data_IF_310975146648
#
_entry.id   IF_310975146648
#
_cell.length_a   1.000
_cell.length_b   1.000
_cell.length_c   1.000
_cell.angle_alpha   90.00
_cell.angle_beta   90.00
_cell.angle_gamma   90.00
#
_symmetry.space_group_name_H-M   'P 1'
#
loop_
_entity.id
_entity.type
_entity.pdbx_description
1 polymer ?
#
# COMPACT_ATOMS: atom_id res chain seq x y z
N UNK A 1 -17.63 51.03 -39.12
CA UNK A 1 -16.53 50.63 -38.88
C UNK A 1 -17.17 48.85 -38.50
N UNK A 2 -18.62 48.37 -38.83
CA UNK A 2 -19.32 47.08 -38.75
C UNK A 2 -20.11 47.05 -39.75
N UNK A 3 -19.07 47.15 -40.93
CA UNK A 3 -19.63 47.38 -42.55
C UNK A 3 -21.58 46.79 -42.48
N UNK A 4 -22.45 45.86 -42.80
CA UNK A 4 -23.74 45.70 -43.22
C UNK A 4 -24.48 45.32 -42.36
N UNK A 5 -23.74 45.24 -40.82
CA UNK A 5 -24.54 44.69 -39.81
C UNK A 5 -25.44 46.12 -39.05
N UNK A 6 -26.78 45.29 -38.90
CA UNK A 6 -27.25 46.32 -37.46
C UNK A 6 -27.60 45.74 -36.30
N UNK A 7 -28.17 46.49 -35.62
CA UNK A 7 -28.39 46.32 -34.14
C UNK A 7 -29.39 45.18 -34.04
N UNK A 8 -30.39 45.16 -35.13
CA UNK A 8 -31.30 44.37 -34.99
C UNK A 8 -30.84 42.69 -35.63
N UNK A 9 -29.45 43.05 -36.00
CA UNK A 9 -29.14 41.39 -36.52
C UNK A 9 -28.21 40.76 -35.21
N UNK A 10 -27.93 41.13 -33.90
CA UNK A 10 -27.32 40.84 -33.11
C UNK A 10 -28.11 40.64 -31.30
N UNK A 11 -27.48 39.80 -30.67
CA UNK A 11 -28.23 39.53 -29.66
C UNK A 11 -27.08 40.13 -28.03
N UNK A 12 -28.02 40.34 -27.28
CA UNK A 12 -26.97 41.22 -26.06
C UNK A 12 -26.02 40.27 -25.68
N UNK A 13 -26.55 39.13 -25.90
CA UNK A 13 -25.21 37.76 -25.32
C UNK A 13 -24.50 37.10 -26.22
N UNK A 14 -24.21 38.16 -27.22
CA UNK A 14 -23.12 37.80 -28.81
C UNK A 14 -21.64 37.88 -28.20
N UNK A 15 -20.99 37.25 -28.06
CA UNK A 15 -19.37 37.28 -28.67
C UNK A 15 -18.86 37.65 -29.37
N UNK A 16 -19.74 37.81 -30.56
CA UNK A 16 -19.14 38.79 -31.50
C UNK A 16 -18.74 40.12 -31.72
N UNK A 17 -17.64 39.96 -31.86
CA UNK A 17 -16.54 41.47 -31.41
C UNK A 17 -16.93 42.52 -32.68
N UNK A 18 -17.47 44.09 -32.13
CA UNK A 18 -18.02 45.10 -32.84
C UNK A 18 -17.34 46.09 -32.29
N UNK A 19 -17.21 46.99 -33.46
CA UNK A 19 -16.42 48.70 -32.87
C UNK A 19 -17.77 49.16 -32.46
N UNK A 20 -17.71 49.68 -30.94
CA UNK A 20 -18.31 50.79 -30.17
C UNK A 20 -17.82 52.11 -30.23
N UNK A 21 -18.43 52.96 -30.19
CA UNK A 21 -18.06 54.22 -30.02
C UNK A 21 -18.59 55.04 -28.79
N UNK A 22 -17.75 55.70 -28.52
CA UNK A 22 -18.23 56.36 -27.09
C UNK A 22 -19.19 57.62 -26.72
N UNK A 23 -20.30 56.95 -26.41
CA UNK A 23 -21.28 58.03 -26.35
C UNK A 23 -20.99 59.64 -25.79
N UNK A 24 -19.65 60.13 -25.14
CA UNK A 24 -19.31 60.47 -24.04
C UNK A 24 -18.33 61.43 -25.27
N UNK A 25 -17.88 60.99 -26.24
CA UNK A 25 -16.61 61.40 -27.11
C UNK A 25 -16.38 60.63 -28.66
N UNK A 26 -17.23 61.22 -29.22
CA UNK A 26 -17.09 60.58 -30.46
C UNK A 26 -16.36 59.95 -31.21
N UNK A 27 -14.84 60.77 -30.68
CA UNK A 27 -13.11 60.48 -31.07
C UNK A 27 -13.29 58.96 -30.71
N UNK A 28 -13.80 58.74 -29.66
CA UNK A 28 -13.25 57.46 -28.72
C UNK A 28 -13.93 55.99 -29.36
N UNK A 29 -13.29 55.23 -30.00
CA UNK A 29 -13.93 54.03 -30.46
C UNK A 29 -12.95 52.50 -30.60
N UNK A 30 -13.67 51.63 -29.99
CA UNK A 30 -12.77 50.10 -29.62
C UNK A 30 -13.27 49.32 -29.82
N UNK A 31 -12.36 48.08 -30.28
CA UNK A 31 -13.32 46.72 -30.51
C UNK A 31 -13.57 46.00 -29.52
N UNK A 32 -15.44 45.24 -28.84
CA UNK A 32 -15.03 44.44 -27.83
C UNK A 32 -16.32 43.81 -28.21
N UNK A 33 -16.21 42.35 -27.70
CA UNK A 33 -17.06 41.76 -27.90
C UNK A 33 -19.17 42.46 -26.96
N UNK A 34 -20.25 41.87 -27.59
CA UNK A 34 -21.39 42.61 -27.26
C UNK A 34 -22.13 41.62 -26.02
N UNK A 35 -21.58 40.75 -25.89
CA UNK A 35 -21.69 40.15 -24.16
C UNK A 35 -21.04 40.77 -23.21
N UNK A 36 -19.85 41.57 -23.73
CA UNK A 36 -18.87 42.03 -22.45
C UNK A 36 -19.18 43.76 -22.04
N UNK A 37 -20.13 44.13 -23.13
CA UNK A 37 -20.62 45.65 -23.01
C UNK A 37 -21.80 45.44 -22.01
N UNK A 38 -22.23 44.88 -22.52
CA UNK A 38 -23.76 44.65 -21.84
C UNK A 38 -23.73 43.91 -20.03
N UNK A 39 -23.20 42.37 -20.34
CA UNK A 39 -22.91 42.01 -19.17
C UNK A 39 -22.20 42.27 -18.00
N UNK A 40 -20.84 42.73 -18.25
CA UNK A 40 -19.82 43.38 -17.22
C UNK A 40 -20.11 44.80 -17.67
N UNK A 41 -20.60 45.43 -17.82
CA UNK A 41 -20.59 47.20 -18.13
C UNK A 41 -19.16 47.57 -18.22
N UNK A 42 -18.64 47.22 -19.00
CA UNK A 42 -17.31 47.80 -19.44
C UNK A 42 -17.68 49.68 -19.96
N UNK A 43 -16.68 49.88 -19.60
CA UNK A 43 -16.81 51.95 -19.93
C UNK A 43 -15.57 52.29 -20.58
N UNK A 44 -15.70 53.27 -21.58
CA UNK A 44 -14.75 53.74 -22.51
C UNK A 44 -13.50 53.81 -21.54
N UNK A 45 -12.21 53.11 -22.41
CA UNK A 45 -11.36 53.79 -21.67
C UNK A 45 -10.61 54.30 -21.91
N UNK A 46 -10.62 55.13 -23.08
CA UNK A 46 -10.15 56.34 -23.04
C UNK A 46 -11.36 57.95 -22.21
N UNK A 47 -11.81 57.74 -21.80
CA UNK A 47 -12.52 58.56 -21.12
C UNK A 47 -11.36 58.49 -19.58
N UNK A 48 -11.22 60.35 -18.77
CA UNK A 48 -11.36 60.25 -17.75
C UNK A 48 -12.36 59.16 -16.79
N UNK A 49 -11.59 58.17 -16.22
CA UNK A 49 -12.91 57.43 -15.44
C UNK A 49 -13.26 55.88 -15.79
N UNK A 50 -12.37 55.73 -16.87
CA UNK A 50 -12.35 54.28 -17.33
C UNK A 50 -11.40 53.76 -17.31
N UNK A 51 -10.36 54.22 -16.79
CA UNK A 51 -8.98 53.32 -16.10
C UNK A 51 -8.77 53.58 -14.32
N UNK A 52 -9.12 52.72 -13.58
CA UNK A 52 -9.00 52.92 -12.64
C UNK A 52 -7.67 52.69 -12.26
N UNK A 53 -6.67 53.67 -12.50
CA UNK A 53 -5.84 54.19 -11.49
C UNK A 53 -5.70 55.35 -10.85
N UNK A 54 -6.54 54.75 -9.66
CA UNK A 54 -6.25 55.89 -8.59
C UNK A 54 -5.21 56.51 -8.77
N UNK A 55 -4.36 57.52 -8.61
CA UNK A 55 -3.15 58.25 -7.62
C UNK A 55 -3.26 57.92 -6.30
N UNK A 56 -2.16 57.29 -5.73
CA UNK A 56 -1.95 57.26 -4.55
C UNK A 56 -1.95 58.15 -3.78
N UNK A 57 -2.64 58.57 -2.61
CA UNK A 57 -2.85 59.96 -1.75
C UNK A 57 -1.08 59.30 -0.48
N UNK A 58 -0.89 60.28 -0.49
CA UNK A 58 0.30 59.60 1.11
C UNK A 58 -0.08 59.02 2.35
N UNK A 59 -1.19 59.59 2.42
CA UNK A 59 -1.78 58.78 3.38
C UNK A 59 -2.70 57.32 3.10
N UNK A 60 -2.68 57.11 1.83
CA UNK A 60 -2.57 55.84 1.62
C UNK A 60 -1.56 54.92 1.20
N UNK A 61 -0.58 55.33 1.32
CA UNK A 61 0.95 54.65 0.82
C UNK A 61 0.78 53.76 1.87
N UNK A 62 2.28 53.14 1.28
CA UNK A 62 2.52 51.75 1.98
C UNK A 62 3.15 52.10 3.17
N UNK A 63 4.08 53.42 3.10
CA UNK A 63 4.94 54.03 3.52
C UNK A 63 4.42 54.35 5.30
N UNK A 64 3.42 55.47 5.03
CA UNK A 64 2.29 55.86 5.76
C UNK A 64 1.73 54.96 6.36
N UNK A 65 1.06 53.92 5.80
CA UNK A 65 0.59 52.93 6.66
C UNK A 65 0.88 51.72 7.69
N UNK A 66 2.11 51.27 6.56
CA UNK A 66 3.45 50.12 7.07
C UNK A 66 4.39 51.07 7.53
N UNK A 67 4.40 51.31 8.01
CA UNK A 67 6.13 52.25 8.64
C UNK A 67 7.09 50.83 8.72
N UNK A 68 6.57 50.00 9.94
CA UNK A 68 7.53 49.07 9.98
C UNK A 68 7.38 48.13 9.01
N UNK A 69 7.17 48.25 8.13
CA UNK A 69 7.67 47.38 7.11
C UNK A 69 8.84 47.54 5.70
N UNK A 70 9.06 49.35 6.13
CA UNK A 70 10.23 50.31 5.89
C UNK A 70 11.55 49.52 6.38
N UNK A 71 11.54 49.00 7.31
CA UNK A 71 12.68 48.48 7.96
C UNK A 71 13.47 47.63 7.07
N UNK A 72 12.64 46.24 6.50
CA UNK A 72 13.14 45.52 5.62
C UNK A 72 12.60 45.89 4.06
N UNK A 73 12.87 47.13 3.57
CA UNK A 73 12.88 47.93 2.23
C UNK A 73 14.52 47.72 1.97
N UNK A 74 15.05 46.74 0.98
CA UNK A 74 16.42 46.75 0.25
C UNK A 74 16.92 48.01 -0.04
N UNK A 75 18.10 48.84 0.63
CA UNK A 75 18.01 50.14 0.14
C UNK A 75 18.63 50.69 -1.35
N UNK A 76 18.73 49.42 -1.88
CA UNK A 76 19.29 49.85 -3.24
C UNK A 76 19.23 49.17 -4.52
N UNK A 77 18.27 47.91 -3.95
CA UNK A 77 17.51 46.64 -5.31
C UNK A 77 16.39 47.21 -5.91
N UNK A 78 15.87 48.26 -5.67
CA UNK A 78 14.48 48.90 -5.42
C UNK A 78 13.72 50.00 -6.79
N UNK A 79 14.99 50.81 -7.52
CA UNK A 79 15.43 51.15 -8.63
C UNK A 79 14.60 52.42 -8.36
N UNK A 80 13.45 53.13 -8.83
CA UNK A 80 12.34 54.22 -8.93
C UNK A 80 11.38 53.86 -7.85
N UNK A 81 10.94 52.54 -7.51
CA UNK A 81 9.86 52.44 -6.42
C UNK A 81 9.85 52.78 -4.84
N UNK A 82 8.87 53.97 -4.83
CA UNK A 82 8.77 54.93 -3.57
C UNK A 82 7.84 54.23 -3.29
N UNK A 83 8.07 53.52 -1.73
CA UNK A 83 7.08 53.22 -0.63
C UNK A 83 5.86 54.73 -0.61
N UNK A 84 6.29 55.60 -0.63
CA UNK A 84 5.32 56.46 -0.60
C UNK A 84 4.33 56.62 -1.70
N UNK A 85 4.64 56.01 -3.05
CA UNK A 85 3.85 55.90 -3.84
C UNK A 85 3.09 54.60 -4.19
N UNK A 86 3.09 53.64 -3.57
CA UNK A 86 2.54 52.44 -3.44
C UNK A 86 1.26 52.42 -2.30
N UNK A 87 0.37 51.45 -3.69
CA UNK A 87 -1.43 50.82 -2.30
C UNK A 87 -0.65 50.08 -1.32
N UNK A 88 -1.42 49.32 -0.33
CA UNK A 88 -0.80 47.93 0.61
C UNK A 88 -1.01 47.24 -0.25
N UNK A 89 -2.00 47.25 -0.99
CA UNK A 89 -2.80 46.32 -2.11
C UNK A 89 -1.96 45.98 -2.94
N UNK A 90 -0.81 46.95 -2.95
CA UNK A 90 0.01 46.86 -4.38
C UNK A 90 0.90 45.51 -5.41
N UNK A 91 0.37 45.14 -6.68
CA UNK A 91 0.56 43.95 -6.84
C UNK A 91 2.47 43.81 -7.57
N UNK A 92 3.22 45.06 -7.29
CA UNK A 92 4.58 45.51 -7.21
C UNK A 92 4.99 44.52 -6.33
N UNK A 93 6.57 44.10 -7.01
CA UNK A 93 7.34 43.05 -6.34
C UNK A 93 8.52 43.28 -6.13
N UNK A 94 8.81 44.31 -5.35
CA UNK A 94 10.14 44.92 -4.54
C UNK A 94 11.32 44.05 -3.64
N UNK A 95 12.04 44.37 -3.77
CA UNK A 95 13.42 43.82 -3.17
C UNK A 95 12.73 44.10 -1.28
N UNK A 96 13.42 42.88 -0.31
CA UNK A 96 13.24 43.19 1.25
C UNK A 96 14.30 42.50 1.19
N UNK A 97 15.02 43.18 2.63
CA UNK A 97 15.89 42.51 3.33
C UNK A 97 15.61 42.59 4.83
N UNK A 98 16.17 41.25 5.58
CA UNK A 98 15.56 40.60 6.49
C UNK A 98 16.06 41.36 7.56
N UNK A 99 15.90 41.97 8.66
CA UNK A 99 16.15 42.64 10.11
C UNK A 99 16.83 41.66 10.42
N UNK A 100 16.47 40.37 10.48
CA UNK A 100 17.40 39.18 11.37
C UNK A 100 18.97 39.06 10.46
N UNK A 101 18.91 38.51 9.68
CA UNK A 101 20.20 38.33 8.48
C UNK A 101 19.74 39.05 7.61
N UNK A 102 21.07 40.02 7.29
CA UNK A 102 21.20 40.67 6.04
C UNK A 102 21.28 40.13 5.08
N UNK A 103 22.32 39.12 5.13
CA UNK A 103 22.16 37.81 4.15
C UNK A 103 20.79 37.43 3.12
N UNK A 104 19.43 37.87 4.15
CA UNK A 104 18.42 37.26 3.29
C UNK A 104 17.57 38.56 2.49
N UNK A 105 18.07 38.42 1.63
CA UNK A 105 17.68 39.35 0.54
C UNK A 105 16.36 38.48 -0.64
N UNK A 106 15.07 38.92 -0.65
CA UNK A 106 14.07 38.54 -1.74
C UNK A 106 13.18 39.26 -1.69
N UNK A 107 12.72 39.02 -2.95
CA UNK A 107 11.20 39.63 -3.75
C UNK A 107 10.19 39.04 -3.28
N UNK A 108 9.30 40.07 -2.87
CA UNK A 108 7.75 39.82 -2.58
C UNK A 108 7.20 40.70 -3.14
N UNK A 109 5.46 40.49 -3.50
CA UNK A 109 4.66 41.32 -3.51
C UNK A 109 4.18 42.18 -2.44
N UNK A 110 3.88 43.37 -2.05
CA UNK A 110 3.43 44.42 -1.31
C UNK A 110 2.33 43.80 -0.83
N UNK A 111 1.29 43.25 -1.64
CA UNK A 111 -0.05 42.64 -0.78
C UNK A 111 0.62 41.42 0.27
N UNK A 112 1.27 41.08 -0.09
CA UNK A 112 1.49 39.70 1.16
C UNK A 112 2.38 40.06 2.23
N UNK A 113 3.03 41.04 2.06
CA UNK A 113 4.63 41.71 3.07
C UNK A 113 3.01 42.16 4.04
N UNK A 114 2.17 42.93 3.54
CA UNK A 114 1.07 43.88 4.55
C UNK A 114 0.04 42.87 4.96
N UNK A 115 -0.07 41.49 4.19
CA UNK A 115 -0.67 40.40 5.14
C UNK A 115 0.22 39.77 6.02
N UNK A 116 1.21 40.02 6.70
CA UNK A 116 2.27 39.25 7.46
C UNK A 116 3.24 38.55 6.89
N UNK A 117 2.91 38.50 5.56
CA UNK A 117 4.62 37.34 4.90
C UNK A 117 5.71 37.52 5.49
N UNK A 118 6.01 37.00 6.15
CA UNK A 118 8.11 37.19 6.67
C UNK A 118 9.20 36.93 5.94
N UNK A 119 10.16 37.33 6.27
CA UNK A 119 10.99 36.40 5.77
C UNK A 119 11.19 34.69 5.17
N UNK A 120 11.59 34.79 3.98
CA UNK A 120 11.43 33.12 3.73
C UNK A 120 12.37 32.16 3.75
N UNK A 121 13.57 32.85 4.40
CA UNK A 121 14.35 31.93 4.59
C UNK A 121 14.81 31.43 6.22
N UNK A 122 13.57 32.37 6.92
CA UNK A 122 13.59 32.34 8.37
C UNK A 122 12.44 31.36 8.40
N UNK A 123 11.44 31.12 7.90
CA UNK A 123 10.92 30.68 7.88
C UNK A 123 10.56 29.43 7.02
N UNK A 124 12.42 28.85 7.06
CA UNK A 124 11.96 27.51 5.71
C UNK A 124 11.59 27.64 4.89
N UNK A 125 11.35 28.43 4.04
CA UNK A 125 10.37 28.77 2.87
C UNK A 125 11.52 28.49 1.62
N UNK A 126 12.63 29.45 1.79
CA UNK A 126 13.69 29.47 1.24
C UNK A 126 14.98 29.02 1.67
N UNK A 127 15.28 28.54 1.17
CA UNK A 127 16.67 27.31 1.36
C UNK A 127 18.27 28.83 1.41
N UNK A 128 19.11 28.38 2.29
CA UNK A 128 19.91 29.35 2.50
C UNK A 128 21.46 28.39 2.68
N UNK A 129 22.73 29.09 2.73
CA UNK A 129 24.14 27.67 2.40
C UNK A 129 24.13 26.89 3.94
N UNK A 130 23.02 27.31 5.18
CA UNK A 130 23.21 26.50 6.37
C UNK A 130 22.21 25.53 6.13
N UNK A 131 21.01 25.73 5.60
CA UNK A 131 19.66 25.10 5.71
C UNK A 131 19.40 24.51 4.13
N UNK A 132 20.27 24.25 3.02
CA UNK A 132 19.93 23.79 1.82
C UNK A 132 20.44 22.05 1.91
N UNK A 133 19.35 21.65 1.29
CA UNK A 133 19.85 19.90 1.24
C UNK A 133 20.67 19.83 0.90
N UNK A 134 21.97 20.53 0.27
CA UNK A 134 23.25 19.82 -0.16
C UNK A 134 24.37 19.79 1.34
N UNK A 135 24.03 21.26 2.07
CA UNK A 135 24.73 21.25 3.51
C UNK A 135 24.38 20.34 4.59
N UNK A 136 22.74 20.31 4.69
CA UNK A 136 22.08 19.50 6.05
C UNK A 136 22.33 17.29 5.35
N UNK A 137 21.85 17.42 3.79
CA UNK A 137 21.97 15.96 3.96
C UNK A 137 22.33 15.74 2.60
N UNK A 138 24.06 15.53 2.81
CA UNK A 138 24.71 15.12 1.23
C UNK A 138 24.47 14.01 0.66
N UNK A 139 24.20 12.99 1.42
CA UNK A 139 23.78 11.52 1.06
C UNK A 139 22.30 11.41 0.12
N UNK A 140 21.41 12.29 0.69
CA UNK A 140 19.89 12.39 -0.25
C UNK A 140 20.44 13.22 -1.14
N UNK A 141 20.95 14.69 -1.09
CA UNK A 141 21.62 15.62 -2.54
C UNK A 141 22.28 14.25 -3.68
N UNK A 142 23.11 13.74 -3.17
CA UNK A 142 23.97 12.72 -4.09
C UNK A 142 22.69 12.19 -5.43
N UNK A 143 21.68 12.10 -4.50
CA UNK A 143 20.60 11.34 -5.25
C UNK A 143 19.79 12.28 -6.43
N UNK A 144 19.95 13.03 -6.29
CA UNK A 144 19.32 14.52 -7.21
C UNK A 144 19.65 14.14 -8.63
N UNK A 145 18.72 14.24 -9.31
CA UNK A 145 18.44 13.68 -10.58
C UNK A 145 19.63 15.09 -11.68
N UNK A 146 20.44 14.23 -12.04
CA UNK A 146 21.71 15.86 -12.39
C UNK A 146 21.09 16.45 -13.87
N UNK A 147 20.01 15.98 -14.52
CA UNK A 147 19.76 17.00 -16.00
C UNK A 147 17.81 17.32 -15.54
N UNK A 148 17.28 16.35 -14.72
CA UNK A 148 15.58 16.70 -14.41
C UNK A 148 14.60 17.82 -13.85
N UNK A 149 15.64 18.14 -13.31
CA UNK A 149 15.57 19.37 -12.36
C UNK A 149 15.84 20.93 -12.49
N UNK A 150 16.21 21.12 -14.01
CA UNK A 150 16.75 22.51 -14.77
C UNK A 150 17.44 22.82 -13.78
N UNK A 151 17.72 24.45 -13.85
CA UNK A 151 19.13 24.94 -13.14
C UNK A 151 18.81 24.63 -11.56
N UNK A 152 17.46 23.97 -10.88
CA UNK A 152 17.20 23.89 -9.49
C UNK A 152 18.16 23.11 -9.34
N UNK A 153 19.02 23.50 -8.03
CA UNK A 153 20.13 21.90 -7.46
C UNK A 153 19.41 22.04 -5.95
N UNK A 154 20.47 21.11 -5.15
CA UNK A 154 20.17 20.95 -3.78
C UNK A 154 20.83 22.00 -3.63
N UNK A 155 21.56 22.77 -3.61
CA UNK A 155 21.61 24.23 -2.79
C UNK A 155 20.67 25.16 -3.18
N UNK A 156 19.54 25.20 -3.87
CA UNK A 156 18.09 25.86 -3.36
C UNK A 156 16.99 25.33 -2.69
N UNK A 157 17.17 24.20 -2.17
CA UNK A 157 16.30 23.23 -1.44
C UNK A 157 16.25 23.22 -0.19
N UNK A 158 15.73 23.39 0.61
CA UNK A 158 15.26 23.14 2.08
C UNK A 158 15.21 21.54 2.11
N UNK A 159 15.41 20.94 3.11
CA UNK A 159 15.14 19.64 3.63
C UNK A 159 13.46 19.46 4.12
N UNK A 160 12.47 20.35 4.26
CA UNK A 160 11.26 20.51 4.30
C UNK A 160 10.43 20.43 2.97
N UNK A 161 10.90 21.08 1.89
CA UNK A 161 10.43 21.54 0.60
C UNK A 161 9.65 20.21 0.40
N UNK A 162 7.88 20.71 0.20
CA UNK A 162 6.76 19.90 -0.09
C UNK A 162 7.03 19.84 -2.16
N UNK A 163 8.00 20.69 -2.30
CA UNK A 163 8.24 20.69 -3.88
C UNK A 163 8.62 19.25 -4.26
N UNK A 164 7.97 18.78 -5.44
CA UNK A 164 8.45 17.36 -6.01
C UNK A 164 9.48 17.35 -6.92
N UNK A 165 10.52 16.80 -6.67
CA UNK A 165 12.23 16.91 -7.91
C UNK A 165 12.64 15.53 -8.25
N UNK A 166 13.10 15.68 -9.24
CA UNK A 166 13.33 13.97 -9.92
C UNK A 166 14.51 13.50 -8.93
N UNK A 167 14.24 11.92 -8.76
CA UNK A 167 15.75 11.55 -8.29
C UNK A 167 16.10 10.32 -9.43
N UNK A 168 17.31 9.67 -8.90
CA UNK A 168 17.94 8.98 -9.29
C UNK A 168 18.50 8.06 -8.22
N UNK A 169 18.43 6.51 -8.21
CA UNK A 169 18.85 5.97 -7.18
C UNK A 169 20.53 5.38 -7.38
N UNK A 170 21.20 5.47 -5.98
CA UNK A 170 22.76 5.59 -6.21
C UNK A 170 22.52 3.88 -6.73
N UNK A 171 22.13 2.51 -6.18
CA UNK A 171 22.78 1.38 -6.38
C UNK A 171 21.91 1.14 -7.90
N UNK A 172 20.80 1.83 -8.22
CA UNK A 172 20.53 1.04 -9.80
C UNK A 172 19.96 2.64 -10.70
N UNK A 173 20.89 3.46 -11.31
CA UNK A 173 20.63 4.64 -11.86
C UNK A 173 19.56 4.58 -13.06
N UNK A 174 19.00 3.21 -13.43
CA UNK A 174 17.59 2.95 -14.00
C UNK A 174 16.53 3.65 -13.12
N UNK A 175 16.79 3.83 -11.99
CA UNK A 175 15.32 3.98 -11.35
C UNK A 175 15.18 5.64 -10.93
N UNK A 176 14.83 5.68 -12.01
CA UNK A 176 14.21 7.05 -11.79
C UNK A 176 12.84 7.65 -11.50
N UNK A 177 12.73 8.81 -10.14
CA UNK A 177 11.57 8.69 -10.07
C UNK A 177 11.10 10.30 -9.11
N UNK A 178 10.07 10.72 -9.49
CA UNK A 178 9.43 12.12 -8.70
C UNK A 178 9.01 11.97 -7.72
N UNK A 179 9.47 12.71 -6.77
CA UNK A 179 9.50 12.88 -4.88
C UNK A 179 9.31 14.48 -4.46
N UNK A 180 8.58 14.96 -3.69
CA UNK A 180 9.09 16.15 -2.60
C UNK A 180 10.72 15.71 -1.81
N UNK A 181 11.26 17.04 -1.76
CA UNK A 181 12.21 16.92 -0.88
C UNK A 181 12.19 16.25 0.11
N UNK A 182 11.30 16.59 1.11
CA UNK A 182 10.36 16.16 2.36
C UNK A 182 10.30 14.67 2.22
N UNK A 183 9.85 14.30 1.68
CA UNK A 183 9.42 12.86 1.26
C UNK A 183 10.67 12.07 1.45
N UNK A 184 11.37 12.27 0.42
CA UNK A 184 12.96 11.88 -0.06
C UNK A 184 13.71 11.99 1.03
N UNK A 185 13.94 12.81 1.64
CA UNK A 185 14.48 12.82 2.74
C UNK A 185 13.95 11.90 4.26
N UNK A 186 12.66 11.51 4.11
CA UNK A 186 12.07 10.85 5.36
C UNK A 186 11.94 9.44 4.70
N UNK A 187 11.94 9.17 3.62
CA UNK A 187 11.73 8.00 3.09
C UNK A 187 12.99 7.59 2.17
N UNK A 188 14.11 7.24 3.02
CA UNK A 188 15.39 6.96 2.04
C UNK A 188 15.99 6.56 1.39
N UNK A 189 15.25 5.32 1.00
CA UNK A 189 14.61 4.18 0.41
C UNK A 189 14.11 4.69 -1.30
N UNK A 190 15.49 3.77 -1.99
CA UNK A 190 14.54 3.69 -3.78
C UNK A 190 13.23 3.26 -3.46
N UNK A 191 12.23 3.56 -4.13
CA UNK A 191 11.04 2.36 -4.25
C UNK A 191 11.21 1.44 -5.19
N UNK A 192 11.37 1.55 -6.14
CA UNK A 192 11.99 0.02 -6.81
C UNK A 192 12.48 -0.59 -6.25
N UNK A 193 13.55 -0.06 -5.62
CA UNK A 193 14.53 -1.11 -5.30
C UNK A 193 13.51 -1.78 -3.56
N UNK A 194 12.83 -0.95 -3.08
CA UNK A 194 11.79 -1.60 -1.87
C UNK A 194 10.65 -2.73 -2.49
N UNK A 195 10.36 -1.85 -3.67
CA UNK A 195 9.55 -2.84 -4.25
C UNK A 195 10.12 -4.03 -4.77
N UNK A 196 11.04 -4.36 -5.37
CA UNK A 196 12.16 -5.25 -5.92
C UNK A 196 12.16 -6.58 -4.48
N UNK A 197 12.69 -5.70 -3.65
CA UNK A 197 13.08 -6.47 -1.74
C UNK A 197 11.78 -6.83 -1.09
N UNK A 198 10.69 -6.70 -1.40
CA UNK A 198 9.60 -7.09 -1.09
C UNK A 198 9.21 -7.87 -1.98
N UNK A 199 8.75 -8.07 -3.32
CA UNK A 199 8.73 -9.18 -4.08
C UNK A 199 9.70 -10.42 -3.73
N UNK A 200 11.19 -10.26 -3.72
CA UNK A 200 12.13 -11.26 -3.18
C UNK A 200 11.33 -11.66 -2.30
N UNK A 201 11.49 -10.77 -0.62
CA UNK A 201 10.97 -11.87 0.21
C UNK A 201 9.39 -12.80 0.19
N UNK A 202 8.38 -12.18 -0.69
CA UNK A 202 7.30 -13.10 -1.00
C UNK A 202 7.65 -14.46 -1.86
N UNK A 203 8.23 -13.96 -3.04
CA UNK A 203 8.75 -15.04 -3.70
C UNK A 203 9.52 -16.58 -2.72
N UNK A 204 10.21 -16.05 -2.11
CA UNK A 204 10.99 -16.59 -1.08
C UNK A 204 10.60 -17.66 0.07
N UNK A 205 9.35 -16.56 0.56
CA UNK A 205 8.43 -16.85 1.66
C UNK A 205 7.65 -17.96 0.93
N UNK A 206 7.10 -17.73 -0.02
CA UNK A 206 6.29 -18.75 -0.70
C UNK A 206 6.98 -19.86 -1.20
N UNK A 207 7.94 -20.12 -2.48
CA UNK A 207 9.26 -21.31 -2.49
C UNK A 207 9.37 -22.07 -1.03
N UNK A 208 9.31 -20.96 0.08
CA UNK A 208 9.53 -22.05 1.30
C UNK A 208 8.30 -22.94 2.15
N UNK A 209 7.15 -22.45 1.57
CA UNK A 209 5.92 -23.07 1.72
C UNK A 209 5.39 -24.20 1.00
N UNK A 210 5.82 -24.02 -0.20
CA UNK A 210 5.48 -25.30 -1.11
C UNK A 210 6.55 -25.95 -0.79
N UNK A 211 8.06 -25.54 -0.58
CA UNK A 211 9.52 -26.87 -0.35
C UNK A 211 8.90 -27.47 1.35
N UNK A 212 8.02 -26.84 2.06
CA UNK A 212 7.63 -27.39 3.13
C UNK A 212 6.39 -28.08 2.83
N UNK A 213 5.03 -28.23 1.89
CA UNK A 213 4.61 -29.16 1.68
C UNK A 213 5.01 -30.15 0.81
N UNK A 214 5.63 -29.92 0.12
CA UNK A 214 6.37 -30.99 -0.59
C UNK A 214 6.95 -32.07 -0.09
N UNK A 215 7.75 -31.50 1.32
CA UNK A 215 8.13 -32.50 2.65
C UNK A 215 7.34 -33.15 3.16
N UNK A 216 5.98 -32.63 3.17
CA UNK A 216 4.82 -32.62 4.09
C UNK A 216 4.52 -34.52 3.43
N UNK A 217 4.22 -34.35 2.32
CA UNK A 217 3.36 -35.74 1.61
C UNK A 217 4.58 -36.35 1.60
N UNK A 218 6.10 -36.26 1.05
CA UNK A 218 7.08 -37.02 1.30
C UNK A 218 7.05 -37.97 2.72
N UNK A 219 7.37 -37.08 3.75
CA UNK A 219 7.20 -37.72 5.01
C UNK A 219 5.98 -38.43 5.37
N UNK A 220 4.65 -38.32 4.91
CA UNK A 220 3.93 -39.52 5.08
C UNK A 220 3.90 -40.69 4.44
N UNK A 221 3.87 -40.45 3.17
CA UNK A 221 4.32 -41.26 2.23
C UNK A 221 5.31 -43.04 2.79
N UNK A 222 6.71 -41.74 3.08
CA UNK A 222 7.71 -42.95 3.64
C UNK A 222 7.16 -43.29 4.85
N UNK A 223 6.06 -42.70 5.77
CA UNK A 223 5.68 -43.03 6.98
C UNK A 223 4.97 -44.12 6.37
N UNK A 224 3.71 -44.24 5.92
CA UNK A 224 2.62 -45.36 5.27
C UNK A 224 3.61 -46.29 5.03
N UNK A 225 4.71 -46.30 4.31
CA UNK A 225 5.54 -47.49 3.53
C UNK A 225 6.05 -48.15 4.63
N UNK A 226 6.45 -47.69 5.68
CA UNK A 226 7.54 -48.10 6.64
C UNK A 226 6.05 -48.96 7.77
N UNK A 227 4.79 -48.32 7.87
CA UNK A 227 4.24 -48.93 8.44
C UNK A 227 3.73 -50.58 8.00
N UNK A 228 3.32 -50.05 6.40
CA UNK A 228 2.90 -51.11 5.57
C UNK A 228 3.48 -52.34 6.16
N UNK A 229 5.45 -52.10 5.40
CA UNK A 229 6.45 -53.22 6.18
C UNK A 229 6.19 -53.84 7.65
N UNK A 230 5.62 -53.04 8.38
CA UNK A 230 5.36 -53.13 9.69
C UNK A 230 4.37 -54.51 10.21
N UNK A 231 3.10 -54.03 9.35
CA UNK A 231 2.16 -54.63 9.55
C UNK A 231 2.31 -56.11 9.14
N UNK A 232 3.29 -56.43 7.93
CA UNK A 232 3.70 -57.64 7.52
C UNK A 232 4.18 -58.65 8.40
N UNK A 233 4.91 -58.00 9.43
CA UNK A 233 5.43 -58.79 10.69
C UNK A 233 4.90 -59.64 11.08
N UNK A 234 5.15 -61.12 11.01
CA UNK A 234 4.59 -61.74 12.10
C UNK A 234 5.18 -62.35 13.52
N UNK A 235 3.80 -62.04 14.82
CA UNK A 235 5.12 -62.75 16.08
C UNK A 235 3.40 -63.93 16.40
N UNK A 236 5.09 -65.19 16.58
CA UNK A 236 4.12 -66.30 16.66
C UNK A 236 3.21 -66.33 18.46
N UNK A 237 3.49 -65.04 19.02
CA UNK A 237 2.19 -64.55 19.97
C UNK A 237 1.17 -63.94 19.73
N UNK A 238 -0.26 -64.12 19.91
CA UNK A 238 -1.44 -63.53 19.29
C UNK A 238 -1.34 -62.09 19.95
N UNK A 239 -1.53 -61.86 20.98
CA UNK A 239 -1.37 -60.75 21.87
C UNK A 239 -0.34 -59.95 21.67
N UNK A 240 1.14 -60.27 21.38
CA UNK A 240 2.00 -59.20 21.09
C UNK A 240 1.62 -58.59 19.64
N UNK A 241 0.87 -59.89 18.52
CA UNK A 241 0.61 -59.44 17.43
C UNK A 241 -0.37 -58.25 17.08
N UNK A 242 -1.49 -58.51 17.81
CA UNK A 242 -2.20 -57.52 18.00
C UNK A 242 -2.30 -56.07 18.72
N UNK A 243 -1.20 -56.12 19.54
CA UNK A 243 -0.26 -54.91 20.21
C UNK A 243 0.15 -54.83 18.80
N UNK A 244 0.85 -54.90 17.88
CA UNK A 244 1.81 -54.81 16.78
C UNK A 244 0.74 -53.99 15.54
N UNK A 245 -0.26 -54.68 15.64
CA UNK A 245 -1.51 -54.10 14.50
C UNK A 245 -2.02 -53.17 15.57
N UNK A 246 -2.30 -53.01 16.37
CA UNK A 246 -3.39 -51.36 17.15
C UNK A 246 -2.16 -50.54 17.10
N UNK A 247 -0.78 -50.65 16.91
CA UNK A 247 0.32 -49.17 16.99
C UNK A 247 0.05 -49.18 15.74
N UNK A 248 0.37 -50.13 14.73
CA UNK A 248 0.21 -49.65 13.09
C UNK A 248 -0.81 -48.61 12.16
N UNK A 249 -1.92 -49.11 13.18
CA UNK A 249 -3.22 -48.76 12.86
C UNK A 249 -2.94 -47.28 13.52
N UNK A 250 -2.96 -46.89 14.95
CA UNK A 250 -2.90 -45.72 15.09
C UNK A 250 -1.34 -44.97 14.72
N UNK A 251 -0.71 -45.80 14.09
CA UNK A 251 0.55 -45.19 13.13
C UNK A 251 -0.22 -43.91 11.88
N UNK A 252 -1.01 -45.10 11.43
CA UNK A 252 -1.92 -44.51 9.98
C UNK A 252 -2.30 -43.60 10.33
N UNK A 253 -3.29 -43.36 10.98
CA UNK A 253 -3.89 -42.21 11.14
C UNK A 253 -3.37 -40.59 12.11
N UNK A 254 -1.90 -41.18 12.53
CA UNK A 254 -1.37 -40.29 13.15
C UNK A 254 -0.26 -39.71 11.63
N UNK A 255 0.01 -40.26 11.12
CA UNK A 255 0.66 -39.88 9.37
C UNK A 255 -0.16 -39.15 8.73
N UNK A 256 -1.55 -39.23 8.94
CA UNK A 256 -2.47 -38.32 8.03
C UNK A 256 -3.16 -37.55 8.89
N UNK A 257 -2.53 -37.36 10.04
CA UNK A 257 -3.63 -35.78 10.98
C UNK A 257 -2.21 -35.34 10.90
N UNK A 258 -0.81 -35.69 11.08
CA UNK A 258 0.45 -34.55 10.75
C UNK A 258 0.24 -34.36 9.32
N UNK A 259 0.15 -35.26 8.47
CA UNK A 259 0.09 -34.65 6.71
C UNK A 259 -0.87 -33.00 6.79
N UNK A 260 -2.50 -33.39 7.09
CA UNK A 260 -2.96 -32.47 7.28
C UNK A 260 -3.01 -31.14 7.80
N UNK A 261 -2.32 -31.21 9.09
CA UNK A 261 -1.81 -30.54 9.74
C UNK A 261 -0.88 -29.18 9.10
N UNK A 262 0.13 -30.17 9.08
CA UNK A 262 1.67 -29.88 8.33
C UNK A 262 1.02 -28.68 6.60
N UNK A 263 0.82 -29.87 6.15
CA UNK A 263 -0.16 -28.66 4.72
C UNK A 263 -0.82 -27.48 4.96
N UNK A 264 -1.86 -28.01 6.17
CA UNK A 264 -2.73 -26.79 5.90
C UNK A 264 -2.12 -25.45 6.62
N UNK A 265 -1.54 -25.89 8.05
CA UNK A 265 -0.90 -24.76 8.78
C UNK A 265 0.49 -24.04 7.86
N UNK A 266 1.36 -24.50 7.01
CA UNK A 266 2.57 -24.29 6.42
C UNK A 266 1.53 -23.30 5.25
N UNK A 267 0.80 -23.94 4.17
CA UNK A 267 0.19 -22.90 3.34
C UNK A 267 -0.09 -21.53 4.08
N UNK A 268 -1.26 -21.64 5.12
CA UNK A 268 -2.54 -20.86 5.56
C UNK A 268 -1.11 -19.52 6.41
N UNK A 269 -0.06 -20.16 7.17
CA UNK A 269 0.30 -19.32 7.91
C UNK A 269 1.56 -18.64 7.23
N UNK A 270 2.06 -18.32 6.21
CA UNK A 270 2.67 -18.54 5.03
C UNK A 270 1.71 -17.38 4.37
N UNK A 271 0.76 -17.51 3.76
CA UNK A 271 0.39 -16.32 3.03
C UNK A 271 -0.67 -15.33 3.75
N UNK A 272 -0.43 -14.25 3.42
CA UNK A 272 -1.35 -13.31 4.02
C UNK A 272 -3.21 -13.13 3.42
N UNK A 273 -3.58 -13.64 2.70
CA UNK A 273 -4.33 -13.67 1.96
C UNK A 273 -5.09 -14.87 2.59
N UNK A 274 -5.09 -16.17 2.53
CA UNK A 274 -4.93 -16.91 3.16
C UNK A 274 -5.13 -17.16 4.92
N UNK A 275 -4.68 -16.32 5.43
CA UNK A 275 -4.29 -15.71 7.07
C UNK A 275 -6.41 -14.93 7.18
N UNK A 276 -6.07 -13.91 6.05
CA UNK A 276 -7.21 -13.21 5.65
C UNK A 276 -8.46 -13.74 6.03
N UNK A 277 -8.56 -15.17 4.60
CA UNK A 277 -9.40 -15.80 4.77
C UNK A 277 -9.62 -16.91 5.63
N UNK A 278 -8.90 -17.43 6.50
CA UNK A 278 -9.51 -18.13 7.50
C UNK A 278 -9.30 -17.22 9.06
N UNK A 279 -9.36 -15.97 9.09
CA UNK A 279 -9.91 -15.12 10.07
C UNK A 279 -11.35 -15.17 10.17
N UNK A 280 -11.70 -14.68 8.39
CA UNK A 280 -13.24 -14.73 7.92
C UNK A 280 -14.01 -15.74 7.74
N UNK A 281 -13.30 -16.79 7.79
CA UNK A 281 -14.28 -17.79 7.64
C UNK A 281 -14.36 -18.74 9.18
N UNK A 282 -13.59 -18.75 9.79
CA UNK A 282 -13.76 -19.35 11.05
C UNK A 282 -14.22 -18.35 12.32
N UNK A 283 -15.34 -19.42 12.79
CA UNK A 283 -16.23 -18.42 13.75
C UNK A 283 -15.41 -17.93 15.02
N UNK A 284 -14.39 -18.46 15.63
CA UNK A 284 -13.91 -18.00 16.63
C UNK A 284 -12.66 -16.93 16.34
N UNK A 285 -11.93 -16.71 15.37
CA UNK A 285 -11.78 -15.31 14.55
C UNK A 285 -12.86 -14.39 14.64
N UNK A 286 -13.89 -15.10 13.57
CA UNK A 286 -15.08 -13.65 13.19
C UNK A 286 -15.73 -13.29 15.10
N UNK A 287 -15.54 -13.97 15.69
CA UNK A 287 -16.00 -13.21 16.55
C UNK A 287 -15.54 -12.49 18.20
N UNK A 288 -14.28 -12.73 17.46
CA UNK A 288 -12.98 -12.85 18.68
C UNK A 288 -12.80 -11.22 19.24
N UNK A 289 -12.50 -10.48 20.34
CA UNK A 289 -11.96 -9.28 20.14
C UNK A 289 -10.66 -9.05 20.79
N UNK A 290 -10.51 -7.79 19.62
CA UNK A 290 -9.19 -7.48 19.06
C UNK A 290 -8.47 -5.92 19.92
N UNK A 291 -7.57 -6.71 19.95
CA UNK A 291 -6.43 -5.13 20.59
C UNK A 291 -6.62 -4.15 19.71
N UNK A 292 -6.19 -3.38 19.74
CA UNK A 292 -6.04 -1.73 18.57
C UNK A 292 -5.09 -2.07 17.82
N UNK A 293 -3.60 -2.91 18.67
CA UNK A 293 -2.06 -2.54 17.98
C UNK A 293 -2.34 -4.25 17.15
N UNK A 294 -3.34 -5.34 17.49
CA UNK A 294 -3.15 -6.30 16.61
C UNK A 294 -3.85 -5.79 15.28
N UNK A 295 -4.86 -5.04 15.42
CA UNK A 295 -5.18 -4.71 13.90
C UNK A 295 -4.50 -3.60 13.40
N UNK A 296 -4.02 -2.75 13.97
CA UNK A 296 -2.90 -1.87 13.44
C UNK A 296 -1.85 -2.15 12.20
N UNK A 297 -1.17 -3.62 13.43
CA UNK A 297 -0.14 -4.29 12.77
C UNK A 297 -0.82 -5.82 12.42
N UNK A 298 -2.09 -6.13 11.75
CA UNK A 298 -2.20 -7.05 11.25
C UNK A 298 -1.67 -8.21 10.74
N UNK A 299 -0.84 -7.71 9.63
CA UNK A 299 0.56 -8.99 8.88
C UNK A 299 1.24 -9.13 9.42
N UNK A 300 1.78 -8.55 10.88
CA UNK A 300 2.35 -8.71 11.95
C UNK A 300 2.17 -9.55 12.65
N UNK A 301 0.87 -9.58 13.28
CA UNK A 301 0.61 -10.48 14.35
C UNK A 301 -0.23 -11.63 13.86
N UNK A 302 -1.20 -11.32 12.92
CA UNK A 302 -1.51 -12.57 12.18
C UNK A 302 -0.76 -13.85 12.31
N UNK A 303 -0.06 -13.79 11.94
CA UNK A 303 1.03 -15.14 11.72
C UNK A 303 1.09 -15.59 12.88
N UNK A 304 1.64 -15.26 14.25
CA UNK A 304 1.62 -16.16 15.34
C UNK A 304 0.39 -16.46 15.76
N UNK A 305 -1.10 -15.29 15.81
CA UNK A 305 -2.23 -15.93 16.19
C UNK A 305 -2.71 -16.97 15.70
N UNK A 306 -2.78 -16.60 13.55
CA UNK A 306 -3.25 -17.87 13.68
C UNK A 306 -2.79 -18.86 13.82
N UNK A 307 -1.34 -19.07 13.39
CA UNK A 307 -0.38 -20.34 13.73
C UNK A 307 -0.70 -21.41 15.42
N UNK A 308 -0.47 -19.70 16.40
CA UNK A 308 -0.76 -20.62 17.69
C UNK A 308 -2.36 -21.67 18.14
N UNK A 309 -3.42 -20.81 17.39
CA UNK A 309 -4.61 -21.41 16.87
C UNK A 309 -4.79 -22.65 16.14
N UNK A 310 -4.16 -22.86 15.05
CA UNK A 310 -4.24 -24.18 14.39
C UNK A 310 -3.56 -25.31 15.05
N UNK A 311 -1.97 -25.76 16.02
CA UNK A 311 -1.53 -26.11 16.63
C UNK A 311 -2.12 -26.47 17.47
N UNK A 312 -3.02 -25.82 18.06
CA UNK A 312 -4.39 -26.55 19.05
C UNK A 312 -5.16 -27.12 18.01
N UNK A 313 -5.28 -26.85 17.21
CA UNK A 313 -6.59 -28.24 16.59
C UNK A 313 -6.15 -29.52 16.09
N UNK A 314 -7.10 -30.03 16.64
CA UNK A 314 -7.34 -31.78 16.67
C UNK A 314 -7.32 -31.99 15.02
N UNK A 315 -6.41 -32.08 13.92
CA UNK A 315 -6.82 -32.21 12.34
C UNK A 315 -6.92 -33.77 12.29
N UNK A 316 -7.27 -34.63 12.73
CA UNK A 316 -7.90 -36.48 12.41
C UNK A 316 -9.22 -36.17 12.91
N UNK A 317 -9.97 -34.62 13.28
CA UNK A 317 -11.35 -34.70 13.67
C UNK A 317 -11.59 -33.93 11.99
N UNK A 318 -11.37 -35.04 11.38
CA UNK A 318 -12.32 -34.61 9.68
C UNK A 318 -13.72 -34.03 9.60
N UNK A 319 -14.64 -34.12 10.46
CA UNK A 319 -15.91 -33.11 10.07
C UNK A 319 -15.50 -31.83 10.78
N UNK A 320 -14.82 -31.17 11.53
CA UNK A 320 -14.55 -30.48 11.97
C UNK A 320 -13.55 -29.38 11.08
N UNK A 321 -12.48 -30.50 10.12
CA UNK A 321 -11.18 -30.24 9.68
C UNK A 321 -11.45 -30.06 7.65
N UNK A 322 -12.67 -30.59 7.47
CA UNK A 322 -13.16 -30.88 6.19
C UNK A 322 -13.50 -29.22 5.65
N UNK A 323 -14.53 -28.15 6.59
CA UNK A 323 -14.64 -27.10 6.10
C UNK A 323 -13.82 -26.34 6.56
N UNK A 324 -13.03 -26.66 6.93
CA UNK A 324 -11.61 -25.49 7.07
C UNK A 324 -11.16 -25.43 5.86
N UNK A 325 -10.34 -26.79 5.24
CA UNK A 325 -9.86 -27.29 4.01
C UNK A 325 -10.85 -26.52 2.87
N UNK A 326 -11.88 -26.64 3.20
CA UNK A 326 -12.77 -26.30 1.79
C UNK A 326 -13.27 -24.11 1.81
N UNK A 327 -13.22 -24.21 2.84
CA UNK A 327 -13.80 -22.49 3.02
C UNK A 327 -12.28 -21.58 2.98
N UNK A 328 -11.30 -22.15 3.25
CA UNK A 328 -9.77 -21.56 3.30
C UNK A 328 -8.71 -22.16 2.42
N UNK A 329 -8.99 -23.23 1.64
CA UNK A 329 -8.18 -23.85 0.53
C UNK A 329 -9.02 -24.47 -0.24
N UNK A 330 -9.97 -24.06 -0.66
CA UNK A 330 -10.94 -24.91 -1.78
C UNK A 330 -10.74 -25.93 -1.99
N UNK A 331 -10.47 -27.05 -0.87
CA UNK A 331 -10.27 -28.64 -1.24
C UNK A 331 -11.20 -28.77 -0.42
N UNK A 332 -11.71 -30.00 -1.65
CA UNK A 332 -12.77 -30.87 -0.73
C UNK A 332 -12.87 -32.20 -0.42
N UNK A 333 -12.91 -32.33 0.91
CA UNK A 333 -12.81 -33.88 1.24
C UNK A 333 -13.87 -34.66 0.91
N UNK A 334 -13.61 -36.06 0.36
CA UNK A 334 -14.42 -37.18 0.43
C UNK A 334 -15.97 -36.59 0.88
N UNK A 335 -17.02 -37.60 0.34
CA UNK A 335 -18.59 -37.32 0.76
C UNK A 335 -18.65 -38.68 0.79
N UNK A 336 -20.29 -39.02 1.42
CA UNK A 336 -20.91 -40.11 1.01
C UNK A 336 -20.32 -41.69 1.73
N UNK A 337 -19.76 -42.70 1.19
CA UNK A 337 -19.34 -43.98 1.65
C UNK A 337 -17.46 -43.67 2.07
N UNK A 338 -17.09 -42.74 0.97
CA UNK A 338 -15.55 -42.73 1.13
C UNK A 338 -15.01 -41.72 2.62
N UNK A 339 -16.20 -40.67 2.91
CA UNK A 339 -16.11 -39.90 3.87
C UNK A 339 -16.13 -40.95 5.40
N UNK A 340 -17.52 -41.97 5.17
CA UNK A 340 -17.94 -42.64 6.62
C UNK A 340 -16.31 -43.78 6.66
N UNK A 341 -16.36 -44.27 5.60
CA UNK A 341 -15.09 -44.87 5.76
C UNK A 341 -13.95 -44.50 6.67
N UNK A 342 -13.32 -43.57 6.35
CA UNK A 342 -12.36 -42.57 6.55
C UNK A 342 -12.99 -42.43 8.53
N UNK A 343 -13.95 -41.64 8.70
CA UNK A 343 -14.47 -41.62 10.21
C UNK A 343 -14.19 -42.78 11.08
N UNK A 344 -15.10 -44.18 9.95
CA UNK A 344 -14.65 -45.37 11.05
C UNK A 344 -13.54 -46.01 11.01
N UNK A 345 -12.87 -45.26 10.70
CA UNK A 345 -10.94 -45.41 10.77
C UNK A 345 -10.13 -44.83 12.05
N UNK A 346 -10.91 -43.23 11.66
CA UNK A 346 -10.37 -42.22 13.09
C UNK A 346 -10.85 -42.93 14.38
N UNK A 347 -12.38 -43.26 14.37
CA UNK A 347 -12.94 -43.40 15.63
C UNK A 347 -12.36 -44.98 16.02
N UNK A 348 -11.96 -45.59 14.98
CA UNK A 348 -11.20 -47.01 15.43
C UNK A 348 -9.45 -46.87 16.08
N UNK A 349 -8.87 -46.10 15.63
CA UNK A 349 -8.17 -45.31 16.11
C UNK A 349 -7.96 -44.54 17.65
N UNK A 350 -8.93 -43.64 17.63
CA UNK A 350 -9.63 -43.19 19.12
C UNK A 350 -9.67 -43.82 20.21
N UNK A 351 -10.35 -45.44 19.60
CA UNK A 351 -10.50 -46.73 20.80
C UNK A 351 -9.27 -47.47 21.06
N UNK A 352 -8.51 -47.08 20.28
CA UNK A 352 -7.29 -47.93 20.52
C UNK A 352 -6.28 -47.08 21.24
N UNK A 353 -6.49 -45.78 20.90
CA UNK A 353 -5.49 -45.23 21.99
C UNK A 353 -6.12 -44.43 23.30
N UNK A 354 -7.63 -44.58 23.21
CA UNK A 354 -8.21 -44.18 24.52
C UNK A 354 -8.39 -45.22 25.48
N UNK A 355 -8.82 -45.90 24.83
CA UNK A 355 -9.90 -47.75 25.36
C UNK A 355 -8.25 -48.60 25.12
N UNK A 356 -7.10 -48.22 24.87
CA UNK A 356 -6.45 -49.70 24.12
C UNK A 356 -6.92 -50.88 23.68
N UNK A 357 -7.93 -50.19 22.48
CA UNK A 357 -8.53 -51.25 21.72
C UNK A 357 -9.88 -51.51 22.25
N UNK A 358 -10.55 -50.83 23.21
CA UNK A 358 -11.94 -51.54 23.28
C UNK A 358 -12.84 -50.70 23.10
N UNK A 359 -13.94 -51.03 22.65
CA UNK A 359 -15.24 -50.14 22.17
C UNK A 359 -15.50 -49.95 23.57
N UNK A 360 -16.91 -48.95 23.92
CA UNK A 360 -17.69 -48.36 24.70
C UNK A 360 -18.87 -49.54 25.41
N UNK A 361 -18.66 -50.49 24.68
CA UNK A 361 -19.06 -51.84 25.30
C UNK A 361 -18.63 -52.87 25.80
N UNK A 362 -17.09 -52.52 25.65
CA UNK A 362 -16.20 -53.27 26.29
C UNK A 362 -15.23 -54.23 25.53
N UNK A 363 -15.86 -54.58 24.02
CA UNK A 363 -15.17 -55.84 22.97
C UNK A 363 -14.29 -54.86 22.65
N UNK A 364 -12.95 -55.84 22.31
CA UNK A 364 -11.62 -55.59 21.91
C UNK A 364 -11.84 -55.60 20.37
N UNK A 365 -11.34 -54.59 19.79
CA UNK A 365 -10.71 -54.72 18.19
C UNK A 365 -9.44 -55.93 18.17
N UNK A 366 -10.44 -56.67 17.37
CA UNK A 366 -9.55 -57.58 16.84
C UNK A 366 -8.68 -57.11 15.39
N UNK A 367 -7.67 -57.05 14.69
CA UNK A 367 -7.16 -56.52 13.31
C UNK A 367 -6.79 -57.79 13.00
N UNK A 368 -6.82 -57.56 11.72
CA UNK A 368 -6.19 -58.24 10.85
C UNK A 368 -5.23 -57.08 10.35
N UNK A 369 -4.52 -58.32 8.94
CA UNK A 369 -3.72 -57.39 7.85
C UNK A 369 -4.48 -57.00 7.33
N UNK A 370 -5.69 -57.66 6.39
CA UNK A 370 -6.46 -56.74 5.50
C UNK A 370 -6.94 -55.60 6.04
N UNK A 371 -7.64 -56.03 7.29
CA UNK A 371 -8.14 -54.25 7.68
C UNK A 371 -7.07 -53.35 7.85
N UNK A 372 -5.88 -53.79 8.64
CA UNK A 372 -5.04 -52.45 8.28
C UNK A 372 -4.92 -52.00 6.94
N UNK A 373 -4.50 -52.99 5.93
CA UNK A 373 -3.87 -52.65 4.43
C UNK A 373 -5.42 -51.68 3.97
N UNK A 374 -6.04 -52.04 3.86
CA UNK A 374 -7.68 -51.69 3.64
C UNK A 374 -7.43 -50.22 4.29
N UNK A 375 -6.96 -49.70 5.53
CA UNK A 375 -7.58 -48.41 5.75
C UNK A 375 -5.83 -47.72 5.46
N UNK A 376 -5.08 -48.42 5.63
CA UNK A 376 -3.74 -47.66 4.96
C UNK A 376 -3.98 -47.22 3.23
N UNK A 377 -4.29 -47.88 2.40
CA UNK A 377 -5.13 -47.74 0.86
C UNK A 377 -6.71 -46.58 1.07
N UNK A 378 -7.07 -46.40 1.88
CA UNK A 378 -8.21 -45.40 1.82
C UNK A 378 -7.34 -44.14 2.25
N UNK A 379 -6.42 -43.83 3.55
CA UNK A 379 -6.22 -42.65 4.47
C UNK A 379 -5.04 -42.39 2.93
N UNK A 380 -3.99 -43.03 2.32
CA UNK A 380 -3.29 -42.56 1.44
C UNK A 380 -3.72 -42.23 0.29
N UNK A 381 -4.98 -43.08 -0.51
CA UNK A 381 -5.78 -42.20 -1.66
C UNK A 381 -6.66 -40.66 -0.91
N UNK A 382 -7.26 -40.58 0.51
CA UNK A 382 -7.62 -39.27 0.80
C UNK A 382 -6.46 -38.47 0.66
N UNK A 383 -5.15 -38.90 1.27
CA UNK A 383 -4.19 -37.91 1.09
C UNK A 383 -3.59 -37.47 -0.36
N UNK A 384 -3.25 -38.64 -1.12
CA UNK A 384 -2.92 -38.07 -2.36
C UNK A 384 -4.39 -37.24 -3.25
N UNK A 385 -5.49 -37.41 -2.91
CA UNK A 385 -6.87 -36.32 -3.56
C UNK A 385 -6.13 -34.78 -2.93
N UNK A 386 -6.10 -35.28 -1.40
CA UNK A 386 -6.06 -33.36 -0.72
C UNK A 386 -4.53 -33.43 -1.63
N UNK A 387 -3.38 -33.61 -1.65
CA UNK A 387 -2.37 -33.21 -1.97
C UNK A 387 -2.40 -32.75 -3.39
N UNK A 388 -3.47 -33.38 -4.09
CA UNK A 388 -3.55 -33.24 -5.71
C UNK A 388 -4.18 -31.93 -5.76
N UNK A 389 -5.04 -31.80 -5.03
CA UNK A 389 -5.98 -30.50 -4.84
C UNK A 389 -5.08 -29.42 -4.31
N UNK A 390 -4.46 -29.41 -3.23
CA UNK A 390 -3.73 -28.25 -2.90
C UNK A 390 -2.43 -28.09 -3.59
N UNK A 391 -2.45 -28.94 -4.74
CA UNK A 391 -1.07 -28.56 -5.71
C UNK A 391 -1.92 -27.45 -6.82
N UNK A 392 -2.85 -27.58 -7.52
CA UNK A 392 -3.31 -27.21 -8.24
C UNK A 392 -4.45 -26.10 -8.04
N UNK A 393 -4.25 -25.65 -6.56
CA UNK A 393 -4.78 -24.43 -6.46
C UNK A 393 -4.26 -23.00 -7.03
N UNK A 394 -4.96 -22.13 -7.38
CA UNK A 394 -4.73 -20.75 -7.69
C UNK A 394 -4.10 -19.83 -6.56
N UNK A 395 -3.86 -19.86 -5.33
CA UNK A 395 -3.17 -19.47 -4.47
C UNK A 395 -1.65 -19.53 -4.71
N UNK A 396 -1.23 -20.54 -5.06
CA UNK A 396 0.09 -20.85 -5.32
C UNK A 396 0.55 -19.76 -6.53
N UNK A 397 1.98 -19.27 -6.84
CA UNK A 397 2.27 -18.36 -8.35
C UNK A 397 1.96 -19.42 -9.26
N UNK A 398 1.22 -19.00 -10.58
CA UNK A 398 1.86 -19.81 -11.32
C UNK A 398 3.39 -20.32 -11.63
N UNK A 399 3.74 -21.27 -11.66
CA UNK A 399 5.57 -21.31 -12.32
C UNK A 399 5.26 -20.52 -13.42
N UNK A 400 6.17 -20.15 -14.28
CA UNK A 400 6.35 -19.46 -15.17
C UNK A 400 6.95 -20.84 -16.18
N UNK A 401 5.97 -21.43 -16.72
CA UNK A 401 6.29 -22.58 -17.87
C UNK A 401 7.51 -22.20 -18.58
N UNK A 402 8.73 -22.86 -18.25
CA UNK A 402 10.05 -22.48 -19.51
C UNK A 402 9.24 -23.26 -20.73
N UNK A 403 8.54 -22.04 -21.60
CA UNK A 403 8.66 -22.07 -22.74
C UNK A 403 9.68 -23.25 -23.50
N UNK A 404 9.85 -24.01 -24.12
CA UNK A 404 10.91 -24.57 -24.93
C UNK A 404 10.92 -23.76 -26.17
#
# INVERSE_FOLDING_TARGET
MNGKLRPSDVSHGSSREVWWQCPKSPSHSWKESIDRIYGRKKKCRQCPGGRNFGTVTAEKSLGYLHPKLLAEWHPTLNGDLDPMSLAPGSGKKPFWQCAADPKHVWDAHVFRRTKGAGCPFCSGLRADSKTCLAAVDAEIAATWHPTRNGDVTPADVTRQSATKRWWMCGTNPEHVWSQSVQNRVNRRQCPECNKLARKGKLENALARSISENVSSYATFADSIDSLSRLALLESPDPVLQQVLYRQVYAGVVASMETYLSDTFINTVVGSKVLRNRFARATSDFANRKYKLDEVIDWERHSQTIVKKHLVDQVFHNLPKVGPLFKNVLKVEFPTGDAFADLQRIVNARHNIVHRNGRTKKGQFLSLTVAEIDSAISKVRHFVEDVDSQVAQTPWKPRHPTKSR
#
